data_IF_730260731117
#
_entry.id   IF_730260731117
#
_cell.length_a   1.000
_cell.length_b   1.000
_cell.length_c   1.000
_cell.angle_alpha   90.00
_cell.angle_beta   90.00
_cell.angle_gamma   90.00
#
_symmetry.space_group_name_H-M   'P 1'
#
loop_
_entity.id
_entity.type
_entity.pdbx_description
1 polymer ?
#
# COMPACT_ATOMS: atom_id res chain seq x y z
N UNK A 1 -0.01 -26.32 14.15
CA UNK A 1 -1.11 -26.28 12.92
C UNK A 1 -1.49 -24.52 13.19
N UNK A 2 -1.56 -23.90 14.38
CA UNK A 2 -2.10 -22.42 14.15
C UNK A 2 -1.06 -21.38 13.69
N UNK A 3 0.30 -21.80 13.66
CA UNK A 3 0.91 -21.02 12.74
C UNK A 3 1.04 -20.85 11.52
N UNK A 4 0.51 -21.91 10.56
CA UNK A 4 -0.15 -22.26 8.88
C UNK A 4 -1.42 -21.58 9.14
N UNK A 5 -2.28 -21.37 9.77
CA UNK A 5 -3.05 -21.22 9.31
C UNK A 5 -3.03 -19.55 9.14
N UNK A 6 -2.68 -19.19 10.27
CA UNK A 6 -2.40 -17.17 10.51
C UNK A 6 -1.53 -17.42 9.08
N UNK A 7 -0.28 -17.74 8.92
CA UNK A 7 0.32 -17.31 7.95
C UNK A 7 -0.07 -17.77 6.23
N UNK A 8 -1.45 -18.49 6.19
CA UNK A 8 -2.35 -18.30 4.97
C UNK A 8 -3.43 -17.10 5.32
N UNK A 9 -4.20 -16.59 6.40
CA UNK A 9 -4.82 -15.59 5.99
C UNK A 9 -3.85 -14.42 5.67
N UNK A 10 -2.32 -14.25 6.43
CA UNK A 10 -1.48 -13.20 6.22
C UNK A 10 -1.82 -13.24 4.15
N UNK A 11 -1.11 -14.26 3.91
CA UNK A 11 -0.89 -14.20 2.43
C UNK A 11 -2.20 -14.12 1.84
N UNK A 12 -3.41 -14.46 2.01
CA UNK A 12 -4.43 -14.12 1.39
C UNK A 12 -4.94 -12.75 1.86
N UNK A 13 -4.70 -11.73 2.55
CA UNK A 13 -4.84 -10.85 2.86
C UNK A 13 -3.78 -9.59 1.47
N UNK A 14 -2.92 -9.89 2.14
CA UNK A 14 -1.93 -9.46 1.29
C UNK A 14 -2.42 -9.99 -0.22
N UNK A 15 -2.46 -10.96 -1.11
CA UNK A 15 -2.87 -11.11 -2.19
C UNK A 15 -3.82 -10.32 -2.81
N UNK A 16 -4.98 -10.43 -1.77
CA UNK A 16 -6.09 -9.40 -1.95
C UNK A 16 -6.27 -8.10 -2.07
N UNK A 17 -5.24 -7.69 -1.27
CA UNK A 17 -4.80 -6.42 -1.17
C UNK A 17 -3.88 -5.72 -2.29
N UNK A 18 -2.99 -6.67 -2.88
CA UNK A 18 -2.04 -6.29 -3.86
C UNK A 18 -3.23 -6.21 -5.43
N UNK A 19 -3.83 -7.50 -5.23
CA UNK A 19 -4.90 -6.77 -6.09
C UNK A 19 -6.09 -5.76 -6.66
N UNK A 20 -6.21 -5.38 -5.51
CA UNK A 20 -7.47 -3.88 -5.21
C UNK A 20 -6.12 -3.00 -5.47
N UNK A 21 -4.79 -3.15 -4.96
CA UNK A 21 -4.40 -1.92 -5.39
C UNK A 21 -3.74 -2.04 -7.03
N UNK A 22 -3.50 -2.94 -7.68
CA UNK A 22 -3.37 -3.13 -9.19
C UNK A 22 -4.31 -2.62 -10.00
N UNK A 23 -6.10 -2.94 -9.46
CA UNK A 23 -6.88 -2.64 -10.17
C UNK A 23 -7.09 -1.08 -10.03
N UNK A 24 -7.10 -0.39 -8.54
CA UNK A 24 -7.20 0.65 -8.25
C UNK A 24 -6.42 1.69 -9.33
N UNK A 25 -5.47 1.26 -9.50
CA UNK A 25 -3.76 2.08 -9.72
C UNK A 25 -4.01 1.46 -11.63
N UNK A 26 -4.74 1.25 -12.02
CA UNK A 26 -4.69 0.97 -13.76
C UNK A 26 -6.41 1.86 -13.58
N UNK A 27 -7.54 1.61 -13.28
CA UNK A 27 -8.34 2.78 -13.27
C UNK A 27 -7.81 4.06 -12.85
N UNK A 28 -7.55 4.52 -12.68
CA UNK A 28 -6.68 6.07 -11.70
C UNK A 28 -5.76 6.07 -12.87
N UNK A 29 -5.11 5.29 -13.23
CA UNK A 29 -4.56 5.85 -15.08
C UNK A 29 -5.02 6.11 -15.77
N UNK A 30 -6.18 5.08 -16.30
CA UNK A 30 -6.85 5.12 -17.13
C UNK A 30 -8.17 6.73 -17.19
N UNK A 31 -8.20 7.08 -16.27
CA UNK A 31 -9.27 8.39 -15.76
C UNK A 31 -8.26 9.68 -16.32
N UNK A 32 -6.97 9.74 -15.54
CA UNK A 32 -6.52 10.45 -15.37
C UNK A 32 -5.46 10.65 -17.26
N UNK A 33 -4.91 9.65 -17.85
CA UNK A 33 -4.41 9.30 -18.87
C UNK A 33 -4.94 8.87 -20.39
N UNK A 34 -5.99 8.34 -19.81
CA UNK A 34 -6.59 7.59 -21.01
C UNK A 34 -5.97 6.24 -21.16
N UNK A 35 -6.85 5.32 -22.04
CA UNK A 35 -6.41 4.17 -22.53
C UNK A 35 -5.68 3.99 -24.11
N UNK A 36 -5.67 5.38 -24.52
CA UNK A 36 -5.19 5.18 -25.82
C UNK A 36 -3.86 5.12 -26.01
N UNK A 37 -3.20 4.51 -26.80
CA UNK A 37 -2.04 4.63 -27.31
C UNK A 37 -1.41 5.63 -27.88
N UNK A 38 -0.64 6.37 -26.83
CA UNK A 38 0.41 7.67 -27.13
C UNK A 38 1.33 7.69 -26.53
N UNK A 39 2.67 9.12 -26.51
CA UNK A 39 3.94 9.03 -24.96
C UNK A 39 2.94 10.17 -24.32
N UNK A 40 3.47 9.45 -23.40
CA UNK A 40 3.12 10.59 -21.51
C UNK A 40 4.21 10.77 -21.35
N UNK A 41 4.16 12.70 -21.83
CA UNK A 41 5.17 13.35 -21.29
C UNK A 41 5.17 13.13 -19.59
N UNK A 42 6.59 13.08 -18.80
CA UNK A 42 7.29 12.57 -17.81
C UNK A 42 6.57 14.11 -16.94
N UNK A 43 7.13 15.26 -17.26
CA UNK A 43 6.82 16.26 -17.03
C UNK A 43 5.40 17.22 -17.29
N UNK A 44 5.46 19.04 -17.23
CA UNK A 44 4.22 18.85 -18.40
C UNK A 44 4.36 18.69 -19.71
N UNK A 45 2.82 18.51 -20.37
CA UNK A 45 1.68 18.65 -19.88
C UNK A 45 0.88 17.70 -18.96
N UNK A 46 1.64 16.13 -19.20
CA UNK A 46 0.23 15.00 -18.82
C UNK A 46 1.16 14.88 -17.14
N UNK A 47 2.31 15.67 -16.69
CA UNK A 47 2.45 15.38 -15.54
C UNK A 47 2.88 13.52 -15.00
N UNK A 48 3.33 12.87 -15.75
CA UNK A 48 3.50 11.56 -14.94
C UNK A 48 4.03 11.05 -14.04
N UNK A 49 5.30 12.06 -13.71
CA UNK A 49 6.27 11.89 -12.47
C UNK A 49 5.20 12.04 -11.43
N UNK A 50 4.50 13.33 -11.36
CA UNK A 50 3.51 13.98 -9.94
C UNK A 50 2.50 12.62 -9.83
N UNK A 51 2.14 12.03 -10.71
CA UNK A 51 1.01 10.96 -10.57
C UNK A 51 1.34 10.03 -9.33
N UNK A 52 2.82 9.68 -9.37
CA UNK A 52 2.97 8.53 -8.61
C UNK A 52 2.94 9.06 -6.80
N UNK A 53 2.60 10.39 -6.38
CA UNK A 53 2.43 11.32 -5.38
C UNK A 53 1.09 10.66 -4.93
N UNK A 54 -0.08 10.91 -5.31
CA UNK A 54 -1.28 10.43 -4.90
C UNK A 54 -1.35 9.25 -5.14
N UNK A 55 -0.82 8.52 -6.01
CA UNK A 55 -1.14 7.04 -6.09
C UNK A 55 0.00 6.02 -4.57
N UNK A 56 1.14 6.64 -4.79
CA UNK A 56 1.68 6.25 -3.45
C UNK A 56 1.08 6.57 -2.01
N UNK A 57 0.50 7.81 -1.74
CA UNK A 57 -0.01 8.20 -0.83
C UNK A 57 -1.56 7.14 -0.50
N UNK A 58 -2.31 7.06 -1.51
CA UNK A 58 -3.61 6.43 -1.29
C UNK A 58 -3.22 4.78 -1.16
N UNK A 59 -2.48 4.06 -1.85
CA UNK A 59 -2.07 2.31 -1.82
C UNK A 59 -1.89 2.33 -0.45
N UNK A 60 -0.77 3.03 -0.02
CA UNK A 60 -0.05 2.58 1.00
C UNK A 60 -1.16 3.13 2.44
N UNK A 61 -1.68 4.33 2.05
CA UNK A 61 -2.57 4.74 3.23
C UNK A 61 -4.10 3.28 3.22
N UNK A 62 -4.31 2.70 2.29
CA UNK A 62 -5.38 1.82 2.15
C UNK A 62 -4.94 0.38 2.92
N UNK A 63 -3.52 0.21 2.37
CA UNK A 63 -3.09 -0.96 2.54
C UNK A 63 -2.42 -1.07 3.88
N UNK A 64 -2.14 -0.15 4.39
CA UNK A 64 -1.84 -0.26 5.94
C UNK A 64 -2.95 0.22 6.77
N UNK A 65 -3.72 0.54 6.34
CA UNK A 65 -5.08 0.79 7.86
C UNK A 65 -6.04 -0.17 7.92
N UNK A 66 -6.42 -0.35 6.60
CA UNK A 66 -7.63 -1.84 5.95
C UNK A 66 -7.27 -2.44 6.95
N UNK A 67 -6.35 -3.43 6.36
CA UNK A 67 -5.95 -4.83 6.93
C UNK A 67 -5.60 -4.54 8.45
N UNK A 68 -5.14 -3.68 9.07
CA UNK A 68 -4.53 -3.16 10.59
C UNK A 68 -6.40 -3.06 11.22
N UNK A 69 -7.28 -2.35 10.65
CA UNK A 69 -8.40 -2.24 11.52
C UNK A 69 -9.36 -3.81 11.22
N UNK A 70 -9.12 -4.27 10.32
CA UNK A 70 -9.92 -5.68 9.79
C UNK A 70 -9.24 -6.64 10.82
N UNK A 71 -8.03 -6.83 10.95
CA UNK A 71 -7.35 -7.76 11.88
C UNK A 71 -7.58 -7.28 13.46
N UNK A 72 -7.33 -6.60 13.77
CA UNK A 72 -7.85 -5.68 15.12
C UNK A 72 -9.41 -6.24 15.99
N UNK A 73 -10.52 -5.96 14.50
CA UNK A 73 -11.67 -6.34 14.82
C UNK A 73 -11.93 -7.68 15.05
N UNK A 74 -11.46 -8.07 13.68
CA UNK A 74 -11.26 -9.87 14.09
C UNK A 74 -11.19 -10.50 15.72
N UNK A 75 -9.58 -10.09 15.78
CA UNK A 75 -9.23 -10.25 16.82
C UNK A 75 -9.90 -10.18 18.20
N UNK A 76 -10.11 -8.94 18.29
CA UNK A 76 -11.56 -8.53 19.40
C UNK A 76 -12.85 -9.42 19.12
N UNK A 77 -13.05 -9.60 18.19
CA UNK A 77 -14.60 -10.59 18.29
C UNK A 77 -14.03 -12.27 18.56
N UNK A 78 -12.81 -12.63 18.48
CA UNK A 78 -12.40 -13.63 18.54
C UNK A 78 -11.97 -14.03 20.32
N UNK A 79 -12.80 -12.90 21.73
CA UNK A 79 -11.66 -12.66 22.73
C UNK A 79 -10.48 -12.74 22.89
N UNK A 80 -9.49 -12.44 21.92
CA UNK A 80 -7.80 -12.32 21.81
C UNK A 80 -7.09 -11.37 22.91
N UNK A 81 -8.39 -10.32 23.39
CA UNK A 81 -8.07 -9.39 23.88
C UNK A 81 -9.18 -8.73 24.53
N UNK A 82 -9.55 -8.51 26.36
CA UNK A 82 -10.21 -8.14 26.91
C UNK A 82 -10.41 -6.67 26.44
N UNK A 83 -11.43 -6.09 27.39
CA UNK A 83 -11.66 -4.66 27.29
C UNK A 83 -10.90 -3.82 27.62
N UNK A 84 -9.69 -2.99 26.33
CA UNK A 84 -8.76 -2.42 26.91
C UNK A 84 -7.10 -2.56 26.70
N UNK A 85 -7.40 -4.06 26.74
CA UNK A 85 -5.45 -4.83 26.09
C UNK A 85 -5.52 -5.71 25.27
N UNK A 86 -6.04 -4.65 24.23
CA UNK A 86 -5.66 -4.75 22.53
C UNK A 86 -4.99 -3.35 22.17
N UNK A 87 -4.57 -3.94 20.70
CA UNK A 87 -3.28 -2.92 20.33
C UNK A 87 -4.34 -1.44 20.58
N UNK A 88 -3.22 -0.83 21.19
CA UNK A 88 -3.85 1.06 21.41
C UNK A 88 -4.49 1.59 20.05
N UNK A 89 -5.17 2.96 19.45
CA UNK A 89 -5.51 3.14 18.60
C UNK A 89 -4.18 4.27 18.11
N UNK A 90 -2.84 4.24 18.96
CA UNK A 90 -1.35 4.92 19.14
C UNK A 90 -0.73 4.43 18.10
N UNK A 91 -0.87 2.52 18.48
CA UNK A 91 -0.09 1.56 17.93
C UNK A 91 -0.68 1.68 16.45
N UNK A 92 -2.20 1.64 16.13
CA UNK A 92 -2.21 1.43 14.77
C UNK A 92 -2.15 2.66 13.77
N UNK A 93 -2.18 3.96 14.67
CA UNK A 93 -1.63 5.27 14.19
C UNK A 93 -0.09 5.54 13.42
N UNK A 94 0.29 4.83 14.49
CA UNK A 94 2.34 4.38 13.97
C UNK A 94 1.94 3.57 12.76
N UNK A 95 1.57 2.69 13.00
CA UNK A 95 1.63 1.58 11.42
C UNK A 95 1.31 2.17 10.39
N UNK A 96 -0.11 2.95 10.27
CA UNK A 96 0.08 3.85 8.98
C UNK A 96 0.91 4.78 8.75
N UNK A 97 0.83 5.78 9.68
CA UNK A 97 1.69 6.49 9.71
C UNK A 97 3.35 5.89 8.52
N UNK A 98 3.96 4.63 9.64
CA UNK A 98 5.02 4.62 8.57
C UNK A 98 4.82 3.95 7.23
N UNK A 99 3.91 3.54 6.60
CA UNK A 99 3.24 2.92 5.74
C UNK A 99 2.87 3.72 5.13
N UNK A 100 2.14 4.98 5.15
CA UNK A 100 2.47 6.28 4.38
C UNK A 100 3.36 6.87 4.26
N UNK A 101 3.98 7.15 5.15
CA UNK A 101 5.35 7.92 5.12
C UNK A 101 6.43 6.94 4.18
N UNK A 102 6.04 5.52 4.08
CA UNK A 102 7.00 4.68 2.60
C UNK A 102 6.63 4.66 1.66
N UNK A 103 5.28 4.70 1.76
CA UNK A 103 4.53 4.81 0.39
C UNK A 103 5.04 6.25 -0.12
N UNK A 104 4.98 7.68 0.43
CA UNK A 104 5.58 8.57 -0.31
C UNK A 104 6.92 8.83 -0.06
N UNK A 105 7.87 8.34 0.23
CA UNK A 105 8.93 7.99 -0.19
C UNK A 105 9.37 7.59 -1.44
N UNK A 106 8.53 6.33 -1.29
CA UNK A 106 8.59 5.73 -2.72
C UNK A 106 8.59 6.42 -3.70
N UNK A 107 7.04 7.27 -3.85
CA UNK A 107 6.78 7.65 -4.76
C UNK A 107 7.38 8.48 -5.20
N UNK A 108 8.17 9.86 -4.16
CA UNK A 108 9.05 10.90 -4.27
C UNK A 108 10.06 10.50 -4.86
N UNK A 109 10.98 9.25 -4.65
CA UNK A 109 11.94 8.79 -5.30
C UNK A 109 11.77 8.38 -6.59
N UNK A 110 10.36 7.83 -6.94
CA UNK A 110 9.93 7.21 -8.30
C UNK A 110 10.23 8.57 -9.41
N UNK A 111 9.39 9.74 -8.28
CA UNK A 111 8.54 11.01 -9.30
C UNK A 111 10.33 11.73 -9.25
N UNK A 112 11.18 11.79 -8.78
CA UNK A 112 12.48 12.48 -9.04
C UNK A 112 13.10 11.61 -10.05
N UNK A 113 13.20 10.59 -9.89
CA UNK A 113 14.46 9.64 -10.77
C UNK A 113 13.45 9.62 -12.75
N UNK A 114 12.10 9.94 -12.03
CA UNK A 114 11.37 9.94 -13.47
C UNK A 114 11.97 11.53 -14.14
N UNK A 115 11.72 12.97 -13.34
CA UNK A 115 12.09 14.12 -13.75
C UNK A 115 13.29 14.53 -13.72
N UNK A 116 14.77 14.23 -13.48
CA UNK A 116 15.56 14.62 -13.20
C UNK A 116 16.68 13.54 -13.92
N UNK A 117 15.72 12.53 -14.50
CA UNK A 117 16.55 10.80 -15.29
C UNK A 117 16.59 11.44 -16.90
N UNK A 118 16.73 10.39 -17.84
CA UNK A 118 16.87 10.98 -19.30
C UNK A 118 15.56 10.76 -20.11
N UNK A 119 14.71 10.31 -19.48
CA UNK A 119 13.60 9.74 -19.94
C UNK A 119 12.35 11.13 -20.36
N UNK A 120 12.23 11.98 -20.84
CA UNK A 120 11.19 12.45 -21.42
C UNK A 120 9.63 12.64 -21.53
N UNK A 121 9.88 11.13 -21.85
CA UNK A 121 8.64 11.27 -22.51
C UNK A 121 8.79 9.05 -22.67
N UNK A 122 7.08 8.34 -22.02
CA UNK A 122 7.17 7.36 -22.00
C UNK A 122 5.66 6.25 -22.82
N UNK A 123 5.85 5.22 -23.84
CA UNK A 123 4.48 5.29 -23.92
C UNK A 123 3.45 4.75 -23.18
N UNK A 124 2.12 4.74 -23.23
CA UNK A 124 0.80 4.71 -22.57
C UNK A 124 1.17 3.69 -21.97
N UNK A 125 1.26 2.41 -22.19
CA UNK A 125 1.21 0.59 -22.01
C UNK A 125 2.20 0.74 -21.12
N UNK A 126 3.47 0.43 -21.44
CA UNK A 126 4.57 0.13 -20.64
C UNK A 126 4.47 1.65 -18.96
N UNK A 127 4.09 2.44 -19.18
CA UNK A 127 3.38 3.32 -18.01
C UNK A 127 2.56 2.80 -17.34
N UNK A 128 1.06 1.96 -17.56
CA UNK A 128 0.30 1.54 -17.52
C UNK A 128 0.46 -0.02 -16.28
N UNK A 129 1.28 -0.57 -17.21
CA UNK A 129 2.21 -1.87 -16.60
C UNK A 129 2.90 -1.34 -15.13
N UNK A 130 3.60 -0.59 -15.38
CA UNK A 130 4.47 -0.03 -14.41
C UNK A 130 3.88 0.49 -12.95
N UNK A 131 2.60 1.09 -13.11
CA UNK A 131 1.72 1.84 -12.00
C UNK A 131 0.77 0.81 -11.58
N UNK A 132 0.48 -0.20 -12.56
CA UNK A 132 0.00 -1.52 -12.00
C UNK A 132 1.44 -2.61 -10.88
N UNK A 133 2.00 -2.67 -11.38
CA UNK A 133 3.35 -3.62 -10.77
C UNK A 133 3.63 -2.78 -9.33
N UNK A 134 3.71 -1.03 -9.49
CA UNK A 134 4.43 -0.58 -8.37
C UNK A 134 2.82 -0.34 -7.46
N UNK A 135 1.76 0.07 -7.62
CA UNK A 135 0.94 -0.14 -6.96
C UNK A 135 0.57 -1.39 -6.10
N UNK A 136 0.51 -2.63 -7.37
CA UNK A 136 0.13 -3.98 -6.08
C UNK A 136 1.46 -4.41 -5.10
N UNK A 137 2.70 -4.49 -5.94
CA UNK A 137 3.95 -4.13 -4.65
C UNK A 137 3.94 -3.54 -3.65
N UNK A 138 3.64 -2.51 -3.71
CA UNK A 138 3.49 -0.77 -2.11
C UNK A 138 2.26 -1.58 -1.50
N UNK A 139 1.33 -2.21 -2.25
CA UNK A 139 0.24 -2.65 -1.55
C UNK A 139 0.02 -3.91 -0.69
N UNK A 140 0.82 -4.57 -1.25
CA UNK A 140 1.46 -5.84 -0.72
C UNK A 140 2.88 -5.59 0.69
N UNK A 141 3.46 -4.40 0.16
CA UNK A 141 4.64 -4.65 1.03
C UNK A 141 4.19 -3.89 2.77
N UNK A 142 2.86 -2.89 2.04
CA UNK A 142 2.58 -1.73 3.19
C UNK A 142 1.40 -2.42 3.79
N UNK A 143 0.60 -3.88 3.44
CA UNK A 143 -0.28 -4.58 3.94
C UNK A 143 0.64 -5.40 4.99
N UNK A 144 1.84 -6.40 4.70
CA UNK A 144 3.10 -7.06 4.85
C UNK A 144 3.26 -6.04 6.87
N UNK A 145 3.68 -5.07 6.18
CA UNK A 145 4.18 -4.30 7.09
C UNK A 145 3.45 -4.17 8.32
N UNK A 146 1.98 -3.33 7.61
CA UNK A 146 1.17 -3.62 9.16
C UNK A 146 0.71 -4.73 9.64
N UNK A 147 0.34 -5.66 9.22
CA UNK A 147 0.41 -7.31 9.62
C UNK A 147 1.28 -7.21 10.73
N UNK A 148 2.45 -7.30 10.10
CA UNK A 148 3.93 -7.33 11.24
C UNK A 148 3.74 -6.64 12.26
N UNK A 149 3.60 -5.75 12.49
CA UNK A 149 3.32 -4.33 13.10
C UNK A 149 2.30 -4.71 14.46
N UNK A 150 1.63 -5.06 13.59
CA UNK A 150 0.10 -5.13 14.53
C UNK A 150 0.30 -6.52 15.44
N UNK A 151 0.41 -7.61 14.65
CA UNK A 151 1.18 -9.19 15.81
C UNK A 151 2.21 -8.39 16.96
N UNK A 152 3.11 -7.78 16.41
CA UNK A 152 4.27 -7.70 17.23
C UNK A 152 4.09 -6.36 18.23
N UNK A 153 3.06 -5.48 18.24
CA UNK A 153 2.71 -4.78 19.18
C UNK A 153 1.39 -5.70 20.12
N UNK A 154 0.81 -6.49 19.50
CA UNK A 154 0.28 -7.35 20.47
C UNK A 154 1.22 -8.48 21.39
N UNK A 155 1.68 -9.36 21.23
CA UNK A 155 3.07 -10.09 21.74
C UNK A 155 4.07 -9.14 22.82
N UNK A 156 4.14 -7.74 22.78
CA UNK A 156 4.66 -7.02 23.47
C UNK A 156 3.56 -6.85 24.58
N UNK A 157 2.80 -6.77 24.31
CA UNK A 157 1.48 -5.95 25.31
C UNK A 157 0.84 -7.05 26.20
N UNK A 158 1.45 -8.14 25.59
CA UNK A 158 1.41 -9.47 26.42
C UNK A 158 2.09 -10.24 27.68
N UNK A 159 3.22 -9.56 26.97
CA UNK A 159 4.64 -9.93 28.03
C UNK A 159 4.79 -8.85 28.96
N UNK A 160 4.29 -7.81 29.33
CA UNK A 160 4.41 -6.60 30.27
C UNK A 160 3.02 -6.98 30.96
#
# INVERSE_FOLDING_TARGET
MASHAMDRLLRQEQAVSAAINAVLSAAFFALVFGLGERQLTIAAPDRFALDFLPQGLMVSLMASLVPALLVRAKLRKMGCFGLGSGPSGGAVRRIVAKGVLLGLASAALLAALALFGPLHAVSSHPALAFKIVYGAALGLLCTRLALTGLFGTIFREHAA
#
